data_IF_056404709114
#
_entry.id   IF_056404709114
#
_cell.length_a   1.000
_cell.length_b   1.000
_cell.length_c   1.000
_cell.angle_alpha   90.00
_cell.angle_beta   90.00
_cell.angle_gamma   90.00
#
_symmetry.space_group_name_H-M   'P 1'
#
loop_
_entity.id
_entity.type
_entity.pdbx_description
1 polymer ?
#
# COMPACT_ATOMS: atom_id res chain seq x y z
N UNK A 1 -7.63 -29.98 6.60
CA UNK A 1 -5.87 -29.93 6.36
C UNK A 1 -5.60 -28.24 6.94
N UNK A 2 -5.35 -28.11 8.06
CA UNK A 2 -4.39 -27.04 8.21
C UNK A 2 -3.97 -25.80 7.81
N UNK A 3 -2.95 -26.33 7.37
CA UNK A 3 -2.09 -25.57 6.09
C UNK A 3 -2.97 -24.89 5.00
N UNK A 4 -3.90 -25.59 4.39
CA UNK A 4 -4.99 -25.09 3.54
C UNK A 4 -6.13 -23.76 4.10
N UNK A 5 -6.82 -24.27 5.39
CA UNK A 5 -6.96 -23.41 6.14
C UNK A 5 -6.40 -21.60 6.28
N UNK A 6 -5.64 -21.79 6.41
CA UNK A 6 -4.58 -20.75 6.54
C UNK A 6 -4.27 -19.98 5.29
N UNK A 7 -4.67 -20.71 4.41
CA UNK A 7 -4.84 -19.99 2.82
C UNK A 7 -5.79 -19.83 2.69
N UNK A 8 -7.15 -20.15 2.91
CA UNK A 8 -8.19 -20.27 2.84
C UNK A 8 -8.70 -18.41 2.85
N UNK A 9 -7.80 -17.74 3.33
CA UNK A 9 -8.24 -16.49 2.80
C UNK A 9 -7.28 -15.79 1.49
N UNK A 10 -7.83 -15.16 0.85
CA UNK A 10 -7.00 -14.59 -0.37
C UNK A 10 -5.76 -13.85 0.48
N UNK A 11 -4.64 -13.41 -0.50
CA UNK A 11 -3.35 -12.64 -0.23
C UNK A 11 -4.11 -11.24 0.05
N UNK A 12 -3.31 -10.22 0.83
CA UNK A 12 -4.01 -8.60 0.39
C UNK A 12 -3.54 -8.47 -0.65
N UNK A 13 -4.03 -7.77 -1.73
CA UNK A 13 -3.44 -6.82 -3.18
C UNK A 13 -2.83 -5.90 -2.44
N UNK A 14 -1.52 -5.66 -2.54
CA UNK A 14 -1.23 -4.49 -2.06
C UNK A 14 -0.70 -3.32 -3.08
N UNK A 15 -0.84 -2.02 -3.43
CA UNK A 15 -0.31 -1.59 -4.82
C UNK A 15 0.75 -0.18 -3.75
N UNK A 16 2.16 -0.47 -4.78
CA UNK A 16 2.79 0.17 -3.93
C UNK A 16 3.46 1.35 -5.16
N UNK A 17 3.31 2.36 -4.63
CA UNK A 17 3.70 3.35 -5.60
C UNK A 17 4.79 3.96 -4.95
N UNK A 18 5.94 4.01 -5.68
CA UNK A 18 7.23 4.29 -5.23
C UNK A 18 8.33 4.68 -6.48
N UNK A 19 9.22 5.31 -6.71
CA UNK A 19 9.76 5.57 -7.83
C UNK A 19 11.05 4.89 -7.28
N UNK A 20 11.36 5.50 -6.04
CA UNK A 20 13.30 4.41 -5.81
C UNK A 20 13.07 3.52 -5.54
N UNK A 21 14.04 2.90 -6.41
CA UNK A 21 14.21 0.94 -6.16
C UNK A 21 14.61 0.79 -4.79
N UNK A 22 15.30 1.01 -4.39
CA UNK A 22 15.67 0.95 -3.03
C UNK A 22 14.79 1.12 -2.03
N UNK A 23 14.02 2.07 -1.93
CA UNK A 23 12.63 2.10 -1.33
C UNK A 23 11.45 0.55 -1.30
N UNK A 24 11.47 0.57 -2.79
CA UNK A 24 10.85 -0.36 -3.37
C UNK A 24 11.20 -1.93 -2.52
N UNK A 25 12.48 -1.82 -3.11
CA UNK A 25 13.29 -3.21 -2.65
C UNK A 25 12.66 -2.98 -0.53
N UNK A 26 13.53 -2.54 -0.16
CA UNK A 26 12.95 -2.50 1.55
C UNK A 26 11.94 -2.35 1.97
N UNK A 27 10.46 -2.29 1.53
CA UNK A 27 8.88 -2.39 1.56
C UNK A 27 8.80 -4.09 1.30
N UNK A 28 9.32 -4.29 0.30
CA UNK A 28 9.04 -5.80 -0.14
C UNK A 28 9.48 -6.67 1.10
N UNK A 29 11.13 -6.15 1.20
CA UNK A 29 11.43 -7.08 2.08
C UNK A 29 10.57 -6.85 3.44
N UNK A 30 10.58 -6.01 3.97
CA UNK A 30 9.81 -5.86 5.43
C UNK A 30 8.48 -7.02 5.33
N UNK A 31 7.49 -6.60 4.42
CA UNK A 31 6.35 -7.35 4.00
C UNK A 31 7.05 -9.15 3.90
N UNK A 32 7.96 -9.70 3.51
CA UNK A 32 8.62 -10.46 3.26
C UNK A 32 9.07 -11.56 4.75
N UNK A 33 9.78 -10.71 5.52
CA UNK A 33 10.11 -10.80 6.76
C UNK A 33 8.80 -11.14 8.23
N UNK A 34 8.18 -10.25 7.88
CA UNK A 34 6.97 -10.43 8.62
C UNK A 34 5.83 -11.34 8.42
N UNK A 35 6.42 -11.94 6.95
CA UNK A 35 5.28 -13.43 6.68
C UNK A 35 3.85 -12.80 6.05
N UNK A 36 3.72 -11.34 5.88
CA UNK A 36 2.53 -10.92 5.36
C UNK A 36 1.85 -11.39 4.08
N UNK A 37 0.99 -12.24 3.75
CA UNK A 37 -0.12 -12.72 3.04
C UNK A 37 0.16 -12.09 2.09
N UNK A 38 0.49 -11.66 1.31
CA UNK A 38 0.22 -10.38 0.29
C UNK A 38 0.78 -10.84 -1.62
N UNK A 39 0.08 -10.19 -1.97
CA UNK A 39 0.66 -9.86 -3.69
C UNK A 39 1.16 -8.34 -3.78
N UNK A 40 2.15 -7.97 -4.02
CA UNK A 40 2.80 -6.90 -4.09
C UNK A 40 2.80 -6.52 -5.61
N UNK A 41 2.05 -5.53 -6.06
CA UNK A 41 2.21 -4.83 -7.25
C UNK A 41 3.15 -3.45 -7.05
N UNK A 42 4.39 -3.43 -8.15
CA UNK A 42 5.17 -1.96 -8.05
C UNK A 42 4.82 -1.19 -9.23
N UNK A 43 4.82 0.17 -8.91
CA UNK A 43 4.37 0.55 -9.82
C UNK A 43 5.38 2.01 -9.54
N UNK A 44 6.04 2.92 -10.72
CA UNK A 44 6.55 3.68 -10.51
C UNK A 44 6.61 5.59 -10.20
N UNK A 45 5.33 5.51 -11.04
CA UNK A 45 4.67 6.64 -11.11
C UNK A 45 3.37 6.96 -11.15
N UNK A 46 2.63 8.29 -10.79
CA UNK A 46 1.38 8.69 -10.79
C UNK A 46 0.73 8.02 -11.83
N UNK A 47 1.48 8.14 -12.94
CA UNK A 47 0.69 7.85 -14.28
C UNK A 47 0.18 6.28 -14.23
N UNK A 48 1.38 5.41 -13.69
CA UNK A 48 1.10 3.92 -14.22
C UNK A 48 0.40 3.68 -13.17
N UNK A 49 0.02 4.26 -11.91
CA UNK A 49 -0.39 3.81 -10.40
C UNK A 49 -2.36 4.17 -11.50
N UNK A 50 -2.12 5.20 -11.92
CA UNK A 50 -3.83 5.77 -12.01
C UNK A 50 -4.42 4.53 -13.57
N UNK A 51 -2.85 4.14 -14.29
CA UNK A 51 -3.49 3.25 -15.51
C UNK A 51 -3.61 1.58 -14.68
N UNK A 52 -3.23 1.54 -13.62
CA UNK A 52 -3.32 -0.07 -13.18
C UNK A 52 -4.63 -0.03 -11.91
N UNK A 53 -4.86 0.85 -11.27
CA UNK A 53 -6.49 1.37 -10.73
C UNK A 53 -7.05 1.68 -11.70
N UNK A 54 -7.19 2.20 -12.72
CA UNK A 54 -8.24 2.03 -13.98
C UNK A 54 -8.21 0.65 -15.11
N UNK A 55 -7.58 -0.18 -15.16
CA UNK A 55 -7.01 -1.58 -15.86
C UNK A 55 -6.40 -0.68 -17.43
N UNK A 56 -6.28 0.05 -17.24
CA UNK A 56 -5.70 0.48 -18.49
C UNK A 56 -4.04 -0.27 -19.42
N UNK A 57 -4.33 0.04 -20.52
CA UNK A 57 -3.59 -0.71 -21.25
C UNK A 57 -3.24 -2.09 -20.60
N UNK A 58 -1.25 -2.32 -20.22
CA UNK A 58 -1.11 -3.46 -20.16
C UNK A 58 -1.51 -4.15 -18.52
N UNK A 59 -2.18 -3.23 -18.00
CA UNK A 59 -2.72 -3.52 -16.50
C UNK A 59 -4.39 -3.86 -16.55
N UNK A 60 -4.75 -4.15 -17.88
CA UNK A 60 -6.23 -4.04 -18.20
C UNK A 60 -7.12 -5.76 -17.23
N UNK A 61 -5.70 -6.39 -16.87
CA UNK A 61 -5.94 -7.78 -16.18
C UNK A 61 -5.80 -7.05 -15.10
N UNK A 62 -5.30 -5.95 -14.05
CA UNK A 62 -4.87 -6.21 -12.93
C UNK A 62 -5.93 -6.28 -11.82
N UNK A 63 -5.68 -7.03 -10.67
CA UNK A 63 -6.81 -6.58 -9.77
C UNK A 63 -6.54 -5.40 -9.13
N UNK A 64 -7.73 -5.26 -8.33
CA UNK A 64 -8.18 -3.92 -7.43
C UNK A 64 -7.26 -4.83 -6.19
N UNK A 65 -7.15 -3.10 -5.33
CA UNK A 65 -5.62 -3.33 -4.57
C UNK A 65 -6.53 -3.57 -3.33
N UNK A 66 -6.24 -4.16 -2.18
CA UNK A 66 -6.90 -3.71 -0.99
C UNK A 66 -6.75 -2.88 -0.38
N UNK A 67 -5.16 -2.08 -0.45
CA UNK A 67 -4.22 -1.16 -0.11
C UNK A 67 -3.58 -0.57 -0.57
N UNK A 68 -3.27 0.75 -0.90
CA UNK A 68 -2.13 1.78 -1.51
C UNK A 68 -1.48 2.05 -0.68
N UNK A 69 0.27 1.62 -0.93
CA UNK A 69 1.30 2.51 -0.26
C UNK A 69 1.64 3.69 -1.64
N UNK A 70 1.71 4.64 -0.83
CA UNK A 70 1.64 6.14 -1.95
C UNK A 70 3.01 6.95 -1.18
N UNK A 71 4.31 6.50 -2.39
CA UNK A 71 4.85 7.93 -2.02
C UNK A 71 4.50 9.42 -2.75
N UNK A 72 4.18 10.10 -2.08
CA UNK A 72 3.91 11.61 -2.55
C UNK A 72 4.48 12.01 -3.84
N UNK A 73 6.09 11.94 -3.21
CA UNK A 73 6.91 12.59 -4.16
C UNK A 73 7.63 11.61 -5.89
N UNK A 74 6.86 11.79 -6.20
CA UNK A 74 6.97 10.97 -7.40
C UNK A 74 6.77 11.60 -8.25
N UNK A 75 8.03 11.28 -9.97
CA UNK A 75 8.15 11.85 -11.17
C UNK A 75 6.28 11.72 -11.63
N UNK A 76 6.65 12.40 -12.99
CA UNK A 76 5.11 12.71 -13.36
C UNK A 76 4.11 13.31 -12.89
N UNK A 77 3.18 12.89 -12.49
CA UNK A 77 2.33 12.79 -11.34
C UNK A 77 2.19 12.81 -10.16
N UNK A 78 2.27 14.05 -9.57
CA UNK A 78 2.59 13.82 -7.92
C UNK A 78 1.61 12.94 -7.08
N UNK A 79 2.22 12.42 -5.92
CA UNK A 79 1.41 11.49 -5.78
C UNK A 79 0.16 12.01 -4.99
N UNK A 80 0.42 13.42 -4.53
CA UNK A 80 -0.78 14.83 -4.12
C UNK A 80 -2.08 14.39 -4.85
N UNK A 81 -1.39 14.86 -6.21
CA UNK A 81 -2.81 14.39 -7.32
C UNK A 81 -3.34 13.07 -7.74
N UNK A 82 -2.63 12.16 -7.37
CA UNK A 82 -2.94 10.39 -7.55
C UNK A 82 -3.83 10.30 -6.30
N UNK A 83 -3.78 10.79 -5.25
CA UNK A 83 -4.38 10.36 -4.05
C UNK A 83 -5.96 11.26 -4.23
N UNK A 84 -6.00 12.57 -4.28
CA UNK A 84 -6.87 13.55 -5.13
C UNK A 84 -8.23 12.54 -6.01
N UNK A 85 -7.37 11.73 -7.41
CA UNK A 85 -7.97 11.19 -8.10
C UNK A 85 -8.56 9.98 -7.63
N UNK A 86 -7.95 9.57 -6.73
CA UNK A 86 -8.55 8.42 -5.98
C UNK A 86 -9.97 8.55 -5.16
N UNK A 87 -9.91 9.61 -4.73
CA UNK A 87 -10.09 9.58 -3.68
C UNK A 87 -11.95 10.79 -3.99
N UNK A 88 -11.02 11.01 -5.68
CA UNK A 88 -12.58 11.41 -6.35
C UNK A 88 -13.37 10.57 -7.19
N UNK A 89 -12.85 9.24 -7.04
CA UNK A 89 -13.66 8.23 -7.73
C UNK A 89 -14.12 7.17 -6.84
N UNK A 90 -15.76 7.08 -7.29
CA UNK A 90 -16.55 6.48 -6.64
C UNK A 90 -16.16 5.38 -6.76
N UNK A 91 -15.26 4.73 -7.43
CA UNK A 91 -15.07 3.10 -7.42
C UNK A 91 -14.01 3.28 -6.90
N UNK A 92 -12.46 3.68 -6.22
CA UNK A 92 -11.52 3.53 -5.55
C UNK A 92 -11.16 4.42 -4.64
N UNK A 93 -12.50 5.29 -4.41
CA UNK A 93 -12.54 6.27 -3.37
C UNK A 93 -12.68 5.18 -1.58
N UNK A 94 -12.54 3.89 -1.50
CA UNK A 94 -12.92 3.04 -0.46
C UNK A 94 -11.49 2.21 -0.63
N UNK A 95 -10.57 2.48 -1.16
CA UNK A 95 -9.57 1.90 -1.10
C UNK A 95 -8.60 2.91 -0.31
N UNK A 96 -8.23 1.93 0.87
CA UNK A 96 -7.64 2.66 1.73
C UNK A 96 -6.28 3.17 1.36
N UNK A 97 -5.80 4.28 1.42
CA UNK A 97 -4.38 4.79 1.07
C UNK A 97 -3.47 5.32 2.24
N UNK A 98 -2.22 4.31 2.51
CA UNK A 98 -1.22 4.41 3.93
C UNK A 98 0.10 5.50 2.48
N UNK A 99 0.07 6.85 3.48
CA UNK A 99 0.84 7.72 2.87
C UNK A 99 2.35 7.16 3.37
N UNK A 100 3.21 7.22 2.65
CA UNK A 100 4.80 7.18 2.86
C UNK A 100 5.42 8.31 2.75
N UNK A 101 6.14 8.63 4.06
CA UNK A 101 6.57 9.98 4.12
C UNK A 101 7.94 9.86 4.46
N UNK A 102 8.90 10.72 4.18
CA UNK A 102 10.51 10.75 4.35
C UNK A 102 10.93 10.96 6.14
N UNK A 103 9.71 11.80 6.38
CA UNK A 103 10.40 12.07 7.72
C UNK A 103 9.16 12.59 8.70
N UNK A 104 8.85 12.79 9.88
CA UNK A 104 7.63 12.73 10.69
C UNK A 104 7.40 14.24 10.60
N UNK A 105 8.37 14.88 10.45
CA UNK A 105 8.30 16.45 10.04
C UNK A 105 7.62 16.48 8.72
N UNK A 106 8.07 15.98 7.90
CA UNK A 106 7.04 15.76 5.98
C UNK A 106 5.35 15.48 6.61
N UNK A 107 5.91 14.25 7.62
CA UNK A 107 4.18 13.80 7.79
C UNK A 107 3.08 15.04 8.84
N UNK A 108 3.78 15.47 9.55
CA UNK A 108 2.94 16.47 10.19
C UNK A 108 2.46 17.84 9.36
N UNK A 109 3.42 18.05 8.13
CA UNK A 109 2.86 19.18 7.23
C UNK A 109 1.81 18.45 6.38
N UNK A 110 1.88 17.24 6.26
CA UNK A 110 0.78 16.89 5.48
C UNK A 110 -0.30 16.57 6.22
N UNK A 111 -0.26 16.18 7.36
CA UNK A 111 -2.11 16.30 7.94
C UNK A 111 -2.22 17.71 8.20
N UNK A 112 -1.25 18.50 7.50
CA UNK A 112 -2.32 20.37 7.82
C UNK A 112 -3.04 20.71 6.69
N UNK A 113 -2.95 19.45 5.40
CA UNK A 113 -3.71 19.82 4.54
C UNK A 113 -4.59 18.80 4.32
N UNK A 114 -6.20 18.42 3.41
CA UNK A 114 -6.75 17.75 3.58
C UNK A 114 -6.86 16.94 2.21
N UNK A 115 -6.13 15.76 2.99
CA UNK A 115 -5.78 14.78 1.32
C UNK A 115 -6.55 13.80 1.59
N UNK A 116 -7.16 13.29 2.51
CA UNK A 116 -8.26 12.10 3.22
C UNK A 116 -7.22 10.91 2.76
N UNK A 117 -5.96 10.80 3.22
CA UNK A 117 -5.38 9.54 3.65
C UNK A 117 -5.63 8.83 4.54
N UNK A 118 -5.71 7.87 4.63
CA UNK A 118 -6.48 6.91 5.84
C UNK A 118 -5.49 6.81 6.77
N UNK A 119 -4.05 6.99 6.65
CA UNK A 119 -2.52 6.69 7.47
C UNK A 119 -1.37 7.63 6.85
N UNK A 120 -0.54 7.78 8.24
CA UNK A 120 0.86 7.98 7.44
C UNK A 120 2.14 6.78 8.03
N UNK A 121 3.44 6.74 7.19
CA UNK A 121 4.09 5.91 7.29
C UNK A 121 5.43 6.34 6.83
N UNK A 122 6.15 7.12 8.39
CA UNK A 122 7.48 7.07 7.86
C UNK A 122 8.32 6.00 7.38
N UNK A 123 8.95 6.47 6.12
CA UNK A 123 10.11 5.18 5.31
C UNK A 123 11.28 5.71 6.18
N UNK A 124 12.48 3.84 6.62
CA UNK A 124 11.97 2.91 5.94
C UNK A 124 10.64 2.51 6.16
N UNK A 125 9.78 1.35 5.37
CA UNK A 125 8.67 0.33 6.26
C UNK A 125 8.92 -0.47 7.62
N UNK A 126 8.52 -0.08 8.53
CA UNK A 126 8.77 -0.61 9.69
C UNK A 126 7.80 -1.93 9.65
N UNK A 127 7.86 -3.05 9.48
CA UNK A 127 6.78 -4.11 9.81
C UNK A 127 5.75 -3.74 10.66
N UNK A 128 6.27 -3.58 11.92
CA UNK A 128 5.08 -3.16 13.27
C UNK A 128 4.68 -2.19 12.83
N UNK A 129 5.14 -0.79 12.69
CA UNK A 129 4.18 0.18 12.49
C UNK A 129 3.30 0.15 11.42
N UNK A 130 3.74 -0.74 10.52
CA UNK A 130 2.82 -1.29 8.87
C UNK A 130 1.54 -1.69 9.72
N UNK A 131 2.25 -2.99 10.34
CA UNK A 131 0.58 -3.66 10.54
C UNK A 131 -0.01 -2.93 11.88
N UNK A 132 0.33 -1.78 12.75
CA UNK A 132 -0.37 -1.13 13.60
C UNK A 132 -1.43 -0.12 12.92
N UNK A 133 -1.03 0.20 11.90
CA UNK A 133 -1.51 0.80 11.25
C UNK A 133 -2.46 0.35 10.51
N UNK A 134 -2.28 -0.50 9.72
CA UNK A 134 -3.50 -1.29 9.21
C UNK A 134 -4.76 -2.20 9.69
N UNK A 135 -4.30 -2.34 11.36
CA UNK A 135 -5.36 -2.73 12.24
C UNK A 135 -6.07 -1.34 12.69
N UNK A 136 -5.76 -0.58 12.37
CA UNK A 136 -6.75 0.68 12.61
C UNK A 136 -7.30 0.99 11.36
N UNK A 137 -7.59 1.19 10.29
CA UNK A 137 -8.47 0.98 8.99
C UNK A 137 -9.51 -0.10 9.55
N UNK A 138 -10.44 0.80 9.19
CA UNK A 138 -12.12 0.09 9.62
C UNK A 138 -12.33 -1.06 8.93
N UNK A 139 -12.78 -2.21 8.95
CA UNK A 139 -13.12 -3.34 7.86
C UNK A 139 -12.08 -3.99 7.57
N UNK A 140 -10.89 -3.71 7.45
CA UNK A 140 -9.37 -3.85 7.28
C UNK A 140 -8.83 -5.46 7.38
N UNK A 141 -8.51 -6.14 6.85
CA UNK A 141 -7.73 -7.52 7.64
C UNK A 141 -6.24 -7.62 6.53
N UNK A 142 -5.51 -7.99 7.73
CA UNK A 142 -4.45 -8.67 7.04
C UNK A 142 -4.06 -10.31 7.35
N UNK A 143 -3.57 -11.02 6.59
CA UNK A 143 -3.11 -12.36 6.93
C UNK A 143 -1.62 -12.06 7.08
N UNK A 144 -0.87 -13.19 8.34
CA UNK A 144 0.48 -13.18 8.61
C UNK A 144 0.37 -14.18 8.57
N UNK A 145 1.77 -15.26 7.78
CA UNK A 145 1.71 -16.46 7.86
C UNK A 145 2.20 -16.92 8.83
N UNK A 146 1.80 -17.86 9.79
CA UNK A 146 2.70 -18.08 11.25
C UNK A 146 2.86 -19.45 10.44
N UNK A 147 4.66 -19.88 10.73
CA UNK A 147 5.30 -20.95 10.66
C UNK A 147 4.93 -21.93 11.50
N UNK A 148 4.59 -23.71 10.96
CA UNK A 148 4.12 -24.46 12.10
C UNK A 148 4.89 -24.49 13.38
N UNK A 149 6.34 -24.16 13.70
CA UNK A 149 6.70 -24.15 14.67
C UNK A 149 7.19 -22.86 15.29
N UNK A 150 6.43 -21.65 15.46
CA UNK A 150 5.88 -20.68 15.49
C UNK A 150 7.26 -19.57 15.45
N UNK A 151 8.08 -20.02 14.20
CA UNK A 151 8.35 -18.77 13.88
C UNK A 151 8.14 -18.34 12.59
#
# INVERSE_FOLDING_TARGET
MSADTDRTAPPVEILLVEDNLGDARLTREALKEGKVYNNLHWVKDGVEALDFLHKRGKYKDSPKPDIILLDLNLPKKDGREVLQEIKSDSRLMRIPVVVLTTSKAEEDVLKTYTLHANCYVTKPVDLEQFIKVVQSIDNFWLTVVTLPNGK
#
